data_IF_245503556432
#
_entry.id   IF_245503556432
#
_cell.length_a   1.000
_cell.length_b   1.000
_cell.length_c   1.000
_cell.angle_alpha   90.00
_cell.angle_beta   90.00
_cell.angle_gamma   90.00
#
_symmetry.space_group_name_H-M   'P 1'
#
loop_
_entity.id
_entity.type
_entity.pdbx_description
1 polymer ?
#
# COMPACT_ATOMS: atom_id res chain seq x y z
N UNK A 1 62.52 26.79 3.67
CA UNK A 1 62.13 25.34 2.78
C UNK A 1 61.08 25.56 3.12
N UNK A 2 60.42 25.96 1.81
CA UNK A 2 60.28 26.05 0.39
C UNK A 2 60.17 24.41 0.31
N UNK A 3 59.07 24.16 -0.81
CA UNK A 3 58.66 24.61 -1.75
C UNK A 3 57.79 24.12 -2.81
N UNK A 4 56.56 24.00 -3.18
CA UNK A 4 55.88 23.52 -4.43
C UNK A 4 56.77 22.12 -5.27
N UNK A 5 56.00 20.95 -5.45
CA UNK A 5 55.94 20.40 -6.52
C UNK A 5 54.61 19.11 -6.99
N UNK A 6 53.49 20.48 -7.62
CA UNK A 6 52.91 19.60 -9.16
C UNK A 6 53.27 18.27 -9.29
N UNK A 7 52.08 17.61 -10.05
CA UNK A 7 51.92 16.90 -11.05
C UNK A 7 50.63 16.79 -11.12
N UNK A 8 49.47 17.63 -11.98
CA UNK A 8 49.31 17.90 -13.27
C UNK A 8 48.67 16.33 -13.91
N UNK A 9 47.18 16.18 -14.33
CA UNK A 9 46.79 15.95 -15.45
C UNK A 9 46.70 14.51 -15.66
N UNK A 10 45.33 13.89 -15.62
CA UNK A 10 44.65 13.56 -17.12
C UNK A 10 42.94 13.27 -16.99
N UNK A 11 42.46 14.53 -17.35
CA UNK A 11 40.92 14.37 -17.86
C UNK A 11 41.17 13.84 -19.40
N UNK A 12 40.14 12.29 -19.31
CA UNK A 12 39.32 11.78 -20.13
C UNK A 12 37.61 11.26 -19.63
N UNK A 13 36.77 12.28 -20.38
CA UNK A 13 36.03 12.62 -21.45
C UNK A 13 34.68 11.39 -21.29
N UNK A 14 33.62 12.44 -20.98
CA UNK A 14 32.15 12.49 -21.00
C UNK A 14 31.83 11.41 -22.35
N UNK A 15 31.11 10.31 -22.08
CA UNK A 15 30.40 9.99 -23.40
C UNK A 15 29.47 10.95 -23.87
N UNK A 16 29.52 11.09 -25.18
CA UNK A 16 28.43 11.91 -25.90
C UNK A 16 27.69 10.56 -26.48
N UNK A 17 26.43 10.39 -26.38
CA UNK A 17 25.46 9.96 -27.35
C UNK A 17 24.23 10.02 -26.88
N UNK A 18 22.90 10.74 -26.58
CA UNK A 18 21.27 10.99 -26.46
C UNK A 18 21.78 11.67 -28.00
N UNK A 19 21.53 10.46 -28.96
CA UNK A 19 20.98 10.35 -30.27
C UNK A 19 21.06 8.91 -30.76
N UNK A 20 19.94 8.42 -30.66
CA UNK A 20 19.40 7.18 -31.76
C UNK A 20 17.60 6.76 -31.28
N UNK A 21 17.56 7.81 -31.55
CA UNK A 21 15.80 7.29 -32.02
C UNK A 21 15.05 6.22 -32.69
N UNK A 22 14.49 5.13 -32.11
CA UNK A 22 13.31 4.65 -32.86
C UNK A 22 14.09 4.06 -35.11
N UNK A 23 14.47 2.60 -34.22
CA UNK A 23 14.66 1.59 -35.36
C UNK A 23 14.97 0.15 -34.99
N UNK A 24 13.43 -0.72 -34.31
CA UNK A 24 13.71 -1.76 -34.52
C UNK A 24 12.87 -2.24 -34.28
N UNK A 25 11.22 -2.48 -35.12
CA UNK A 25 10.51 -3.11 -35.14
C UNK A 25 10.66 -3.98 -36.24
N UNK A 26 10.90 -5.04 -35.96
CA UNK A 26 11.24 -6.47 -37.35
C UNK A 26 10.10 -6.95 -37.73
N UNK A 27 9.42 -6.42 -38.45
CA UNK A 27 7.76 -6.99 -39.38
C UNK A 27 8.73 -8.76 -40.09
N UNK A 28 8.09 -9.24 -39.37
CA UNK A 28 8.21 -10.96 -39.99
C UNK A 28 6.94 -10.88 -40.86
N UNK A 29 6.50 -11.27 -42.28
CA UNK A 29 5.91 -11.24 -43.23
C UNK A 29 5.39 -12.91 -43.02
N UNK A 30 3.95 -12.96 -42.84
CA UNK A 30 3.34 -14.70 -43.52
C UNK A 30 3.94 -15.10 -44.88
N UNK A 31 3.60 -16.24 -45.36
CA UNK A 31 3.56 -17.22 -46.20
C UNK A 31 3.01 -18.18 -45.90
N UNK A 32 1.54 -18.49 -45.95
CA UNK A 32 0.87 -19.61 -46.65
C UNK A 32 1.42 -20.66 -46.88
N UNK A 33 0.16 -21.93 -46.76
CA UNK A 33 -0.55 -22.43 -47.46
C UNK A 33 -1.86 -22.73 -47.05
N UNK A 34 -2.64 -23.27 -47.94
CA UNK A 34 -4.21 -23.91 -47.79
C UNK A 34 -4.38 -24.69 -47.05
N UNK A 35 -5.86 -24.74 -46.76
CA UNK A 35 -7.15 -25.54 -47.22
C UNK A 35 -8.31 -25.41 -46.53
N UNK A 36 -9.48 -25.09 -48.08
CA UNK A 36 -10.71 -25.17 -47.60
C UNK A 36 -11.58 -25.78 -46.66
N UNK A 37 -12.35 -24.71 -46.43
CA UNK A 37 -14.17 -24.73 -46.36
C UNK A 37 -15.06 -23.99 -46.14
N UNK A 38 -16.25 -23.92 -47.06
CA UNK A 38 -17.03 -22.58 -47.27
C UNK A 38 -18.18 -22.75 -45.81
N UNK A 39 -18.45 -21.45 -45.87
CA UNK A 39 -19.97 -21.18 -44.74
C UNK A 39 -20.25 -19.61 -45.31
N UNK A 40 -21.46 -19.08 -45.52
CA UNK A 40 -21.55 -17.75 -45.57
C UNK A 40 -22.10 -17.13 -44.57
N UNK A 41 -21.49 -15.67 -44.31
CA UNK A 41 -22.62 -14.52 -43.45
C UNK A 41 -22.69 -14.92 -42.00
N UNK A 42 -21.81 -14.18 -41.42
CA UNK A 42 -21.78 -13.03 -39.97
C UNK A 42 -21.44 -12.00 -39.94
N UNK A 43 -21.58 -10.86 -40.36
CA UNK A 43 -20.16 -9.74 -40.08
C UNK A 43 -20.01 -9.69 -38.37
N UNK A 44 -18.54 -10.29 -38.45
CA UNK A 44 -17.74 -10.11 -37.61
C UNK A 44 -17.70 -8.95 -37.18
N UNK A 45 -18.50 -8.18 -36.29
CA UNK A 45 -17.91 -6.95 -35.23
C UNK A 45 -16.08 -6.96 -35.16
N UNK A 46 -15.29 -7.10 -35.47
CA UNK A 46 -14.14 -6.55 -34.63
C UNK A 46 -14.24 -5.52 -33.28
N UNK A 47 -14.15 -6.04 -32.62
CA UNK A 47 -13.81 -5.03 -31.24
C UNK A 47 -12.34 -5.10 -31.31
N UNK A 48 -12.28 -4.06 -32.50
CA UNK A 48 -10.67 -3.41 -32.35
C UNK A 48 -11.39 -2.06 -31.48
N UNK A 49 -10.21 -2.17 -30.66
CA UNK A 49 -10.49 -0.41 -29.31
C UNK A 49 -9.43 0.18 -31.03
N UNK A 50 -9.94 1.34 -31.02
CA UNK A 50 -9.32 1.91 -32.23
C UNK A 50 -7.92 2.36 -31.12
N UNK A 51 -7.00 2.84 -32.42
CA UNK A 51 -5.74 3.05 -31.59
C UNK A 51 -5.85 4.88 -31.14
N UNK A 52 -6.87 5.32 -31.34
CA UNK A 52 -7.66 6.81 -30.97
C UNK A 52 -8.51 6.71 -29.13
N UNK A 53 -8.87 5.34 -29.29
CA UNK A 53 -9.30 4.80 -27.88
C UNK A 53 -8.26 4.75 -27.15
N UNK A 54 -7.42 3.88 -27.20
CA UNK A 54 -6.26 3.93 -26.65
C UNK A 54 -5.42 4.81 -26.03
N UNK A 55 -5.41 5.81 -27.54
CA UNK A 55 -4.34 6.81 -27.32
C UNK A 55 -5.21 8.01 -26.08
N UNK A 56 -7.11 7.91 -26.30
CA UNK A 56 -7.89 8.89 -25.31
C UNK A 56 -7.54 8.26 -23.83
N UNK A 57 -7.72 6.66 -23.59
CA UNK A 57 -7.60 6.03 -22.46
C UNK A 57 -5.96 6.57 -22.14
N UNK A 58 -5.19 6.28 -22.60
CA UNK A 58 -3.95 6.68 -21.76
C UNK A 58 -3.64 7.93 -22.11
N UNK A 59 -4.49 9.14 -22.07
CA UNK A 59 -4.22 10.48 -22.03
C UNK A 59 -5.24 10.58 -20.71
N UNK A 60 -6.50 9.94 -20.41
CA UNK A 60 -7.19 9.71 -19.16
C UNK A 60 -6.57 9.64 -17.94
N UNK A 61 -5.84 8.39 -18.61
CA UNK A 61 -5.12 7.76 -17.15
C UNK A 61 -4.08 8.29 -16.78
N UNK A 62 -3.28 9.12 -17.56
CA UNK A 62 -1.91 10.20 -17.80
C UNK A 62 -1.87 11.61 -17.26
N UNK A 63 -3.42 11.80 -17.25
CA UNK A 63 -3.98 13.11 -17.15
C UNK A 63 -4.82 13.14 -15.65
N UNK A 64 -5.33 12.15 -15.37
CA UNK A 64 -6.16 12.00 -14.02
C UNK A 64 -4.93 12.70 -13.14
N UNK A 65 -5.02 13.77 -11.73
CA UNK A 65 -4.14 14.22 -10.80
C UNK A 65 -4.00 13.44 -9.86
N UNK A 66 -2.68 12.74 -9.70
CA UNK A 66 -2.44 11.80 -8.96
C UNK A 66 -2.97 11.75 -7.32
N UNK A 67 -3.22 10.74 -7.10
CA UNK A 67 -3.93 10.96 -5.73
C UNK A 67 -2.96 11.92 -4.80
N UNK A 68 -1.63 11.97 -5.53
CA UNK A 68 -0.44 12.75 -4.29
C UNK A 68 -1.07 14.45 -4.21
N UNK A 69 -1.07 13.90 -5.67
CA UNK A 69 -1.82 15.99 -5.64
C UNK A 69 -2.86 16.16 -5.04
N UNK A 70 -4.06 15.60 -4.65
CA UNK A 70 -5.29 15.91 -4.00
C UNK A 70 -5.17 15.84 -2.66
N UNK A 71 -4.23 15.76 -1.87
CA UNK A 71 -3.58 15.89 -0.80
C UNK A 71 -3.06 17.00 -0.14
N UNK A 72 -2.97 17.88 -1.34
CA UNK A 72 -2.02 19.45 -1.28
C UNK A 72 -3.10 20.15 -1.24
N UNK A 73 -4.33 19.69 -1.70
CA UNK A 73 -6.14 20.43 -1.48
C UNK A 73 -6.47 20.72 -0.31
N UNK A 74 -7.34 21.22 -0.28
CA UNK A 74 -8.14 21.72 0.68
C UNK A 74 -8.96 20.27 1.36
N UNK A 75 -9.27 19.82 2.61
CA UNK A 75 -10.11 18.46 2.40
C UNK A 75 -11.61 19.20 2.21
N UNK A 76 -11.86 18.04 1.37
CA UNK A 76 -13.60 18.21 1.28
C UNK A 76 -14.03 18.06 2.20
N UNK A 77 -14.20 17.40 3.60
CA UNK A 77 -14.63 16.97 5.00
C UNK A 77 -13.88 16.71 5.40
N UNK A 78 -14.53 17.52 6.79
CA UNK A 78 -13.69 17.19 7.95
C UNK A 78 -14.51 17.32 9.32
N UNK A 79 -13.89 15.75 9.92
CA UNK A 79 -14.73 15.68 11.16
C UNK A 79 -13.87 15.55 12.68
N UNK A 80 -14.22 16.47 13.66
CA UNK A 80 -13.02 16.23 14.77
C UNK A 80 -13.32 14.83 15.70
N UNK A 81 -12.31 14.54 16.11
CA UNK A 81 -12.02 12.98 16.74
C UNK A 81 -11.84 13.01 17.94
N UNK A 82 -12.10 14.58 18.92
CA UNK A 82 -11.65 14.85 20.09
C UNK A 82 -10.25 13.77 20.77
N UNK A 83 -9.48 13.56 20.26
CA UNK A 83 -8.34 12.36 20.42
C UNK A 83 -7.05 12.31 19.68
N UNK A 84 -5.98 12.09 19.60
CA UNK A 84 -4.89 11.36 19.25
C UNK A 84 -5.06 10.14 18.64
N UNK A 85 -4.77 10.48 17.29
CA UNK A 85 -5.45 9.51 16.10
C UNK A 85 -4.37 8.49 15.81
N UNK A 86 -4.74 7.10 15.62
CA UNK A 86 -4.07 5.88 15.91
C UNK A 86 -4.96 5.11 14.26
N UNK A 87 -4.79 3.72 13.97
CA UNK A 87 -4.70 3.33 13.05
C UNK A 87 -6.34 3.47 12.14
N UNK A 88 -6.15 3.66 10.73
CA UNK A 88 -7.63 4.17 10.07
C UNK A 88 -7.35 2.99 9.02
N UNK A 89 -9.08 2.09 8.63
CA UNK A 89 -9.34 1.54 7.74
C UNK A 89 -10.43 1.69 6.86
N UNK A 90 -10.87 1.68 5.96
CA UNK A 90 -11.98 1.67 5.24
C UNK A 90 -12.53 0.54 4.16
N UNK A 91 -13.75 0.54 4.14
CA UNK A 91 -14.79 -0.17 3.14
C UNK A 91 -14.69 0.60 2.17
N UNK A 92 -15.66 0.55 1.31
CA UNK A 92 -16.28 1.38 0.09
C UNK A 92 -17.30 2.45 0.85
N UNK A 93 -17.88 2.15 1.99
CA UNK A 93 -19.12 2.80 2.53
C UNK A 93 -18.39 3.19 4.01
N UNK A 94 -18.04 2.56 4.85
CA UNK A 94 -17.65 2.80 6.40
C UNK A 94 -16.05 2.91 6.32
N UNK A 95 -15.81 4.38 6.96
CA UNK A 95 -14.62 4.07 8.10
C UNK A 95 -14.13 3.69 9.30
N UNK A 96 -13.20 3.18 9.64
CA UNK A 96 -13.12 2.41 10.86
C UNK A 96 -11.60 3.69 11.46
N UNK A 97 -11.79 4.15 12.49
CA UNK A 97 -10.82 4.46 13.32
C UNK A 97 -10.81 4.59 14.44
N UNK A 98 -9.30 3.99 15.47
CA UNK A 98 -8.87 4.26 16.96
C UNK A 98 -8.73 5.50 17.28
N UNK A 99 -9.27 5.95 18.35
CA UNK A 99 -8.14 6.93 19.33
C UNK A 99 -7.85 6.89 20.46
N UNK A 100 -7.68 8.10 21.16
CA UNK A 100 -7.13 7.30 22.61
C UNK A 100 -6.24 6.22 23.03
N UNK A 101 -5.32 6.67 22.51
CA UNK A 101 -4.59 5.47 23.03
C UNK A 101 -5.00 3.77 22.06
N UNK A 102 -6.02 3.99 21.24
CA UNK A 102 -6.57 2.50 20.99
C UNK A 102 -7.81 2.50 22.23
N UNK A 103 -8.32 2.97 22.97
CA UNK A 103 -9.17 3.13 23.80
C UNK A 103 -10.80 3.05 23.31
N UNK A 104 -11.16 3.85 22.02
CA UNK A 104 -12.16 4.22 21.49
C UNK A 104 -12.01 4.06 20.22
N UNK A 105 -13.14 3.27 19.51
CA UNK A 105 -13.16 2.82 18.01
C UNK A 105 -14.32 4.11 17.88
N UNK A 106 -14.06 4.92 16.21
CA UNK A 106 -15.25 5.87 15.94
C UNK A 106 -15.20 5.41 14.49
N UNK A 107 -16.42 4.93 14.56
CA UNK A 107 -16.80 4.28 12.69
C UNK A 107 -17.97 5.61 12.03
N UNK A 108 -17.48 5.93 11.23
CA UNK A 108 -17.73 7.12 10.07
C UNK A 108 -18.51 6.31 8.83
N UNK A 109 -19.28 7.13 8.13
CA UNK A 109 -19.38 7.16 6.42
C UNK A 109 -19.06 8.34 6.19
N UNK A 110 -18.71 8.64 4.36
CA UNK A 110 -19.04 9.78 4.15
C UNK A 110 -19.21 11.10 4.67
N UNK A 111 -20.34 10.97 4.91
CA UNK A 111 -21.58 12.56 5.68
C UNK A 111 -21.31 12.74 7.27
N UNK A 112 -21.27 11.59 7.79
CA UNK A 112 -21.31 11.74 9.44
C UNK A 112 -20.80 10.33 10.15
N UNK A 113 -20.84 10.94 11.43
CA UNK A 113 -20.11 10.28 12.58
C UNK A 113 -21.42 8.86 12.51
N UNK A 114 -20.92 7.36 12.65
CA UNK A 114 -22.08 6.46 12.44
C UNK A 114 -22.33 6.47 14.07
N UNK A 115 -21.04 5.71 14.61
CA UNK A 115 -20.94 5.47 16.16
C UNK A 115 -19.64 5.41 16.63
N UNK A 116 -19.75 5.67 18.31
CA UNK A 116 -18.46 5.60 18.98
C UNK A 116 -18.22 4.76 20.25
N UNK A 117 -17.54 3.78 20.15
CA UNK A 117 -17.68 2.48 21.15
C UNK A 117 -16.14 2.77 21.98
N UNK A 118 -16.17 2.95 23.42
CA UNK A 118 -15.49 2.79 24.26
C UNK A 118 -14.68 0.92 24.50
N UNK A 119 -13.54 0.99 24.03
CA UNK A 119 -12.93 -0.78 24.30
C UNK A 119 -12.00 -0.56 25.00
N UNK A 120 -11.70 0.33 25.83
CA UNK A 120 -10.58 0.70 27.28
C UNK A 120 -10.15 -0.86 27.98
N UNK A 121 -11.51 -1.22 28.48
CA UNK A 121 -11.28 -2.75 28.84
C UNK A 121 -11.21 -4.01 28.18
N UNK A 122 -11.01 -4.00 26.99
CA UNK A 122 -10.98 -5.06 26.09
C UNK A 122 -9.19 -5.13 25.88
N UNK A 123 -8.41 -3.97 26.86
CA UNK A 123 -6.95 -3.95 26.62
C UNK A 123 -6.21 -4.08 25.25
N UNK A 124 -6.85 -3.22 24.20
CA UNK A 124 -6.45 -3.52 22.81
C UNK A 124 -5.54 -2.66 22.32
N UNK A 125 -4.68 -3.50 22.40
CA UNK A 125 -3.33 -2.54 21.48
C UNK A 125 -3.41 -2.56 20.31
N UNK A 126 -4.08 -2.08 19.62
CA UNK A 126 -4.10 -2.45 17.96
C UNK A 126 -2.92 -1.13 17.38
N UNK A 127 -2.64 -1.82 16.78
CA UNK A 127 -1.09 -1.41 15.89
C UNK A 127 -1.42 -1.09 13.90
N UNK A 128 -2.62 -1.74 13.36
CA UNK A 128 -2.92 -1.75 11.94
C UNK A 128 -4.43 -2.35 11.73
N UNK A 129 -5.16 -1.55 11.01
CA UNK A 129 -6.32 -2.03 10.54
C UNK A 129 -6.58 -2.81 9.22
N UNK A 130 -7.61 -3.21 9.03
CA UNK A 130 -7.98 -3.42 7.21
C UNK A 130 -9.51 -4.16 7.74
N UNK A 131 -9.37 -4.03 5.84
CA UNK A 131 -10.95 -4.22 5.81
C UNK A 131 -10.86 -5.53 4.91
N UNK A 132 -11.94 -6.48 5.51
CA UNK A 132 -12.26 -7.94 5.08
C UNK A 132 -13.58 -7.73 3.76
N UNK A 133 -13.68 -7.56 2.54
CA UNK A 133 -14.62 -7.61 1.40
C UNK A 133 -15.21 -8.97 1.97
N UNK A 134 -14.77 -9.97 2.36
CA UNK A 134 -15.15 -11.33 2.13
C UNK A 134 -16.27 -11.22 3.60
N UNK A 135 -15.66 -11.01 4.55
CA UNK A 135 -16.60 -11.02 5.48
C UNK A 135 -17.36 -10.11 5.77
N UNK A 136 -17.20 -8.69 5.49
CA UNK A 136 -17.68 -7.49 5.18
C UNK A 136 -17.87 -6.85 6.41
N UNK A 137 -16.26 -7.38 7.37
CA UNK A 137 -16.05 -6.45 8.68
C UNK A 137 -14.40 -6.01 8.02
N UNK A 138 -14.34 -5.32 9.58
CA UNK A 138 -12.80 -4.49 9.68
C UNK A 138 -12.28 -6.09 10.63
N UNK A 139 -10.86 -5.76 10.33
CA UNK A 139 -9.94 -6.84 11.00
C UNK A 139 -8.98 -5.94 11.66
N UNK A 140 -9.01 -6.23 13.13
CA UNK A 140 -7.68 -5.32 13.32
C UNK A 140 -6.61 -5.78 14.16
N UNK A 141 -5.71 -5.86 14.48
CA UNK A 141 -3.89 -6.16 14.43
C UNK A 141 -3.29 -5.76 15.85
N UNK A 142 -3.07 -6.66 16.66
CA UNK A 142 -2.16 -6.20 17.75
C UNK A 142 -1.64 -7.13 18.50
N UNK A 143 -1.79 -7.83 19.86
CA UNK A 143 -1.65 -8.38 20.43
C UNK A 143 -2.40 -9.70 20.11
N UNK A 144 -3.62 -9.68 19.52
CA UNK A 144 -4.71 -10.54 19.06
C UNK A 144 -5.20 -10.09 18.06
N UNK A 145 -5.93 -10.44 17.06
CA UNK A 145 -6.78 -10.73 16.42
C UNK A 145 -8.32 -10.59 16.24
N UNK A 146 -8.72 -9.22 15.80
CA UNK A 146 -10.20 -8.78 16.09
C UNK A 146 -11.18 -8.44 15.03
N UNK A 147 -12.35 -8.74 15.12
CA UNK A 147 -13.13 -8.77 13.96
C UNK A 147 -14.21 -7.46 14.24
N UNK A 148 -14.60 -6.11 13.73
CA UNK A 148 -15.74 -5.21 14.02
C UNK A 148 -16.44 -5.15 12.78
N UNK A 149 -17.90 -5.86 13.40
CA UNK A 149 -18.78 -5.72 12.13
C UNK A 149 -19.48 -4.12 12.46
N UNK A 150 -19.57 -3.56 11.32
CA UNK A 150 -20.14 -2.00 11.37
C UNK A 150 -21.81 -2.12 10.92
N UNK A 151 -21.83 -3.12 10.95
CA UNK A 151 -23.86 -3.03 10.94
C UNK A 151 -24.29 -3.65 12.28
N UNK A 152 -23.84 -4.06 12.90
CA UNK A 152 -24.11 -4.92 14.33
C UNK A 152 -23.54 -4.12 15.49
N UNK A 153 -22.32 -3.04 14.87
CA UNK A 153 -21.66 -2.34 15.95
C UNK A 153 -20.93 -2.99 17.00
N UNK A 154 -20.74 -4.74 16.60
CA UNK A 154 -20.00 -5.00 17.43
C UNK A 154 -18.84 -5.70 17.48
N UNK A 155 -17.18 -6.13 18.57
CA UNK A 155 -16.22 -6.29 18.86
C UNK A 155 -16.23 -7.48 19.02
N UNK A 156 -15.26 -8.29 18.15
CA UNK A 156 -15.06 -9.69 18.59
C UNK A 156 -13.83 -10.13 18.42
N UNK A 157 -13.38 -11.48 19.21
CA UNK A 157 -11.70 -11.44 19.20
C UNK A 157 -11.80 -13.09 18.68
N UNK A 158 -10.67 -13.06 18.17
CA UNK A 158 -9.98 -14.30 16.51
C UNK A 158 -9.82 -15.34 18.06
N UNK A 159 -10.23 -16.13 18.59
CA UNK A 159 -9.61 -17.27 19.31
C UNK A 159 -8.24 -17.80 19.15
N UNK A 160 -8.11 -18.34 17.55
CA UNK A 160 -7.27 -19.09 16.84
C UNK A 160 -5.62 -18.75 16.67
N UNK A 161 -4.96 -17.42 17.48
CA UNK A 161 -3.45 -16.76 16.60
C UNK A 161 -2.94 -16.84 17.89
N UNK A 162 -2.09 -17.84 18.05
CA UNK A 162 -0.69 -17.84 19.01
C UNK A 162 -0.13 -17.08 18.71
N UNK A 163 0.11 -16.03 19.57
CA UNK A 163 1.54 -15.47 19.56
C UNK A 163 2.52 -16.07 20.22
N UNK A 164 3.92 -16.13 20.01
CA UNK A 164 5.54 -15.95 20.63
C UNK A 164 5.59 -14.87 21.75
N UNK A 165 5.61 -15.41 22.92
CA UNK A 165 6.55 -14.02 23.63
C UNK A 165 7.60 -13.28 23.53
N UNK A 166 6.92 -11.91 23.58
CA UNK A 166 7.59 -10.83 22.46
C UNK A 166 7.26 -10.51 21.61
N UNK A 167 6.24 -11.05 20.64
CA UNK A 167 6.21 -11.05 19.72
C UNK A 167 4.59 -10.23 19.34
N UNK A 168 4.21 -9.67 18.93
CA UNK A 168 2.95 -8.73 17.83
C UNK A 168 3.16 -8.50 16.63
N UNK A 169 1.59 -8.15 15.83
CA UNK A 169 1.53 -8.34 14.75
C UNK A 169 1.08 -6.78 14.53
N UNK A 170 2.70 -6.44 13.69
CA UNK A 170 2.70 -4.90 13.42
C UNK A 170 1.88 -4.54 12.17
N UNK A 171 1.36 -5.37 11.24
CA UNK A 171 0.31 -4.89 10.29
C UNK A 171 -0.19 -6.07 9.51
N UNK A 172 -1.29 -5.46 9.19
CA UNK A 172 -2.40 -6.76 8.57
C UNK A 172 -3.21 -6.39 7.20
N UNK A 173 -3.25 -7.26 6.26
CA UNK A 173 -4.18 -6.89 5.22
C UNK A 173 -4.63 -8.29 4.94
N UNK A 174 -5.50 -8.14 3.86
CA UNK A 174 -6.42 -9.54 3.86
C UNK A 174 -6.96 -9.26 1.75
N UNK A 175 -6.96 -10.58 1.41
CA UNK A 175 -7.58 -10.19 0.12
C UNK A 175 -9.19 -11.37 0.38
N UNK A 176 -9.57 -11.87 -0.76
CA UNK A 176 -10.73 -12.55 -0.73
C UNK A 176 -11.09 -13.90 0.10
N UNK A 177 -9.98 -14.27 0.20
CA UNK A 177 -9.95 -15.19 0.65
C UNK A 177 -8.56 -15.77 1.82
N UNK A 178 -7.94 -15.13 2.08
CA UNK A 178 -6.69 -15.05 3.17
C UNK A 178 -6.56 -13.91 4.22
N UNK A 179 -5.93 -13.83 4.96
CA UNK A 179 -5.46 -12.96 6.04
C UNK A 179 -3.88 -12.88 5.69
N UNK A 180 -3.41 -12.00 5.71
CA UNK A 180 -1.39 -11.83 5.49
C UNK A 180 -1.17 -10.81 7.08
N UNK A 181 -0.64 -11.62 8.04
CA UNK A 181 -0.17 -10.76 9.44
C UNK A 181 1.59 -10.98 9.27
N UNK A 182 1.80 -9.49 9.33
CA UNK A 182 3.01 -8.96 9.61
C UNK A 182 3.29 -8.94 11.48
N UNK A 183 4.55 -10.21 11.31
CA UNK A 183 4.76 -9.95 12.80
C UNK A 183 6.17 -9.18 12.47
N UNK A 184 6.40 -8.75 13.69
CA UNK A 184 7.64 -7.93 14.60
C UNK A 184 8.10 -8.57 16.18
N UNK A 185 9.51 -9.76 15.57
CA UNK A 185 10.01 -10.19 17.10
C UNK A 185 11.46 -9.89 16.46
N UNK A 186 12.46 -10.63 17.80
CA UNK A 186 13.77 -10.58 16.60
C UNK A 186 13.94 -11.66 15.59
N UNK A 187 12.77 -12.46 14.92
CA UNK A 187 12.84 -12.40 13.85
C UNK A 187 11.41 -12.34 13.16
N UNK A 188 11.50 -11.27 11.97
CA UNK A 188 10.66 -10.73 11.24
C UNK A 188 9.91 -12.01 10.78
N UNK A 189 8.39 -12.32 10.94
CA UNK A 189 7.76 -13.50 10.20
C UNK A 189 6.63 -12.99 9.28
N UNK A 190 6.16 -13.51 8.60
CA UNK A 190 4.88 -13.26 7.93
C UNK A 190 3.83 -14.50 8.18
N UNK A 191 2.61 -14.55 8.11
CA UNK A 191 2.27 -15.87 8.32
C UNK A 191 0.68 -15.61 6.92
N UNK A 192 0.13 -16.64 6.47
CA UNK A 192 -1.19 -16.50 5.49
C UNK A 192 -1.81 -17.52 6.16
N UNK A 193 -3.57 -16.92 6.56
CA UNK A 193 -4.03 -17.97 7.18
C UNK A 193 -5.91 -17.39 6.03
N UNK A 194 -6.19 -19.13 6.02
CA UNK A 194 -7.23 -19.33 5.28
C UNK A 194 -8.78 -18.38 6.21
N UNK A 195 -9.18 -17.76 5.64
CA UNK A 195 -10.66 -17.21 6.08
C UNK A 195 -11.65 -17.97 5.70
N UNK A 196 -12.10 -19.33 6.84
CA UNK A 196 -13.51 -19.44 6.97
C UNK A 196 -14.54 -19.25 7.83
N UNK A 197 -15.48 -18.94 7.40
CA UNK A 197 -16.91 -18.51 7.93
C UNK A 197 -17.60 -19.28 9.06
N UNK A 198 -17.80 -19.41 10.06
CA UNK A 198 -17.83 -17.82 10.48
C UNK A 198 -16.76 -16.74 11.01
N UNK A 199 -15.68 -18.20 11.94
CA UNK A 199 -14.31 -17.52 12.38
C UNK A 199 -12.88 -18.26 12.23
N UNK A 200 -12.89 -19.44 11.53
CA UNK A 200 -12.16 -20.31 11.61
C UNK A 200 -10.76 -19.92 10.70
N UNK A 201 -9.66 -19.52 10.92
CA UNK A 201 -8.87 -19.10 10.60
C UNK A 201 -7.89 -20.74 10.82
N UNK A 202 -7.42 -20.82 9.42
CA UNK A 202 -6.72 -22.18 8.68
C UNK A 202 -5.21 -21.64 8.66
N UNK A 203 -4.17 -21.96 9.26
CA UNK A 203 -2.81 -21.58 8.88
C UNK A 203 -2.85 -22.33 7.72
N UNK A 204 -2.28 -21.12 6.50
CA UNK A 204 -1.86 -22.06 4.80
C UNK A 204 -0.22 -22.15 5.70
N UNK A 205 0.20 -20.99 5.02
CA UNK A 205 1.98 -21.05 5.22
C UNK A 205 2.61 -20.26 6.12
N UNK A 206 3.80 -20.15 6.57
CA UNK A 206 4.79 -19.31 7.56
C UNK A 206 5.85 -19.07 6.74
N UNK A 207 6.30 -17.75 6.88
CA UNK A 207 8.01 -17.76 6.49
C UNK A 207 8.49 -17.18 7.44
N UNK A 208 9.13 -17.61 8.03
CA UNK A 208 10.64 -16.27 8.89
C UNK A 208 11.71 -16.04 7.88
N UNK A 209 12.43 -14.92 8.69
CA UNK A 209 13.44 -14.58 8.38
C UNK A 209 13.82 -14.41 6.77
N UNK A 210 12.73 -13.90 6.22
CA UNK A 210 12.93 -13.54 4.39
C UNK A 210 13.63 -12.27 4.58
N UNK A 211 13.95 -11.68 5.40
CA UNK A 211 14.85 -10.15 5.05
C UNK A 211 16.22 -10.68 4.84
N UNK A 212 16.91 -9.99 4.41
CA UNK A 212 18.47 -9.73 3.57
C UNK A 212 19.43 -9.47 4.79
N UNK A 213 20.58 -9.29 4.91
CA UNK A 213 21.74 -9.20 5.43
C UNK A 213 21.94 -7.72 5.51
N UNK A 214 20.92 -6.75 4.87
CA UNK A 214 20.92 -5.97 4.94
C UNK A 214 19.66 -4.83 5.13
N UNK A 215 18.73 -5.89 5.23
CA UNK A 215 17.56 -5.49 5.45
C UNK A 215 17.12 -4.98 6.83
N UNK A 216 16.75 -4.23 7.95
CA UNK A 216 16.72 -3.97 9.12
C UNK A 216 15.30 -4.37 9.98
N UNK A 217 14.06 -4.50 9.23
CA UNK A 217 12.77 -4.29 9.53
C UNK A 217 11.60 -4.21 8.50
N UNK A 218 10.80 -5.18 8.63
CA UNK A 218 9.69 -5.08 7.76
C UNK A 218 8.30 -3.99 8.47
N UNK A 219 7.70 -3.47 8.61
CA UNK A 219 6.70 -2.82 8.98
C UNK A 219 4.99 -2.81 8.92
N UNK A 220 4.92 -2.65 7.36
CA UNK A 220 3.63 -2.37 6.62
C UNK A 220 3.56 -3.39 5.46
N UNK A 221 2.24 -4.28 5.51
CA UNK A 221 2.06 -4.48 4.37
C UNK A 221 0.55 -4.80 3.71
N UNK A 222 0.53 -4.51 2.52
CA UNK A 222 -0.74 -4.40 1.78
C UNK A 222 -0.84 -5.46 0.57
N UNK A 223 -2.04 -6.01 0.56
CA UNK A 223 -2.24 -6.68 -0.77
C UNK A 223 -3.12 -5.90 -2.07
N UNK A 224 -3.10 -5.95 -3.13
CA UNK A 224 -3.70 -5.45 -4.04
C UNK A 224 -4.63 -6.09 -4.40
N UNK A 225 -5.82 -5.69 -5.91
CA UNK A 225 -6.33 -6.90 -6.62
C UNK A 225 -5.64 -7.93 -7.14
N UNK A 226 -4.48 -7.55 -7.84
CA UNK A 226 -3.73 -8.89 -8.67
C UNK A 226 -3.53 -9.93 -7.46
N UNK A 227 -3.66 -9.84 -6.07
CA UNK A 227 -3.26 -10.91 -4.93
C UNK A 227 -1.34 -10.41 -5.06
N UNK A 228 -0.89 -9.36 -5.46
CA UNK A 228 0.68 -8.97 -4.85
C UNK A 228 0.76 -8.35 -3.87
N UNK A 229 1.64 -8.91 -2.65
CA UNK A 229 1.61 -8.16 -1.62
C UNK A 229 2.55 -7.26 -1.98
N UNK A 230 3.00 -6.06 -1.28
CA UNK A 230 3.28 -5.14 -1.13
C UNK A 230 4.03 -4.98 0.15
N UNK A 231 5.13 -4.95 0.68
CA UNK A 231 5.62 -4.74 1.83
C UNK A 231 6.61 -3.16 1.87
N UNK A 232 6.28 -2.81 3.17
CA UNK A 232 7.69 -1.73 3.31
C UNK A 232 8.73 -2.07 4.29
N UNK A 233 10.25 -1.94 3.66
CA UNK A 233 11.27 -2.88 3.98
C UNK A 233 12.01 -1.75 4.57
N UNK A 234 12.50 -1.44 5.76
CA UNK A 234 13.97 -0.41 6.39
C UNK A 234 15.13 -1.44 6.31
N UNK A 235 15.83 -0.61 5.38
CA UNK A 235 17.33 -1.03 5.07
C UNK A 235 18.64 -0.44 6.29
N UNK A 236 19.44 -1.06 6.96
CA UNK A 236 20.43 -0.72 7.53
C UNK A 236 21.20 0.93 7.67
N UNK A 237 21.21 1.23 6.68
CA UNK A 237 21.06 3.01 6.41
C UNK A 237 20.23 3.57 6.69
N UNK A 238 19.13 2.86 7.05
CA UNK A 238 17.68 4.13 7.49
C UNK A 238 17.03 4.19 6.40
N UNK A 239 17.15 3.79 5.18
CA UNK A 239 16.47 4.13 3.82
C UNK A 239 15.16 3.22 4.00
N UNK A 240 14.05 3.41 3.45
CA UNK A 240 13.18 2.57 3.00
C UNK A 240 12.73 2.44 1.39
N UNK A 241 12.31 1.03 1.59
CA UNK A 241 11.73 0.50 0.10
C UNK A 241 10.95 -0.23 0.40
N UNK A 242 10.31 -0.14 -0.52
CA UNK A 242 8.90 -1.41 -0.95
C UNK A 242 9.46 -2.35 -1.89
N UNK A 243 9.14 -3.24 -1.25
CA UNK A 243 9.42 -4.91 -1.96
C UNK A 243 7.54 -5.60 -2.70
N UNK A 244 7.95 -5.91 -3.53
CA UNK A 244 6.86 -6.96 -3.90
C UNK A 244 6.96 -8.65 -4.13
N UNK A 245 5.57 -8.95 -3.53
CA UNK A 245 6.08 -10.61 -3.11
C UNK A 245 4.81 -11.34 -3.93
N UNK A 246 4.77 -12.26 -4.15
CA UNK A 246 3.84 -13.45 -4.76
C UNK A 246 3.08 -13.67 -3.76
N UNK A 247 1.38 -13.26 -3.22
CA UNK A 247 0.87 -13.46 -2.42
C UNK A 247 0.75 -15.04 -1.86
N UNK A 248 0.82 -16.05 -2.83
CA UNK A 248 1.04 -17.53 -2.20
C UNK A 248 2.28 -18.24 -1.62
N UNK A 249 2.88 -17.85 -2.21
CA UNK A 249 4.34 -18.29 -1.89
C UNK A 249 5.27 -17.49 -1.40
N UNK A 250 5.03 -16.37 -0.94
CA UNK A 250 5.70 -15.00 -0.47
C UNK A 250 7.21 -15.17 -1.40
N UNK A 251 7.26 -15.52 -2.39
CA UNK A 251 8.39 -15.19 -3.31
C UNK A 251 8.78 -14.13 -3.60
N UNK A 252 10.10 -13.02 -3.57
CA UNK A 252 9.79 -11.95 -4.07
C UNK A 252 10.15 -11.62 -5.41
N UNK A 253 8.57 -11.32 -6.20
CA UNK A 253 8.70 -10.74 -7.71
C UNK A 253 9.57 -8.92 -7.39
N UNK A 254 9.38 -8.74 -7.20
CA UNK A 254 10.49 -7.42 -7.81
C UNK A 254 11.48 -6.56 -6.20
N UNK A 255 12.50 -6.17 -5.86
CA UNK A 255 12.61 -5.38 -5.03
C UNK A 255 13.22 -4.11 -5.60
N UNK A 256 12.40 -3.03 -5.21
CA UNK A 256 12.46 -1.92 -5.21
C UNK A 256 13.53 -0.87 -4.97
N UNK A 257 13.93 0.15 -5.55
CA UNK A 257 14.99 1.10 -5.22
C UNK A 257 14.71 1.69 -3.49
N UNK A 258 15.64 2.14 -3.20
CA UNK A 258 15.74 3.02 -2.05
C UNK A 258 14.39 4.38 -2.47
N UNK A 259 13.13 4.51 -1.53
CA UNK A 259 12.48 5.26 -1.73
C UNK A 259 12.92 7.15 -1.47
N UNK A 260 14.03 7.14 -0.58
CA UNK A 260 15.25 8.54 -0.27
C UNK A 260 15.55 8.60 1.08
N UNK A 261 16.38 9.67 1.50
CA UNK A 261 17.20 9.50 2.48
C UNK A 261 16.30 8.86 4.01
N UNK A 262 17.22 8.02 4.44
CA UNK A 262 17.06 7.51 5.47
C UNK A 262 16.79 8.31 6.65
N UNK A 263 15.72 8.05 7.14
CA UNK A 263 15.92 8.82 8.71
C UNK A 263 15.92 7.94 9.76
N UNK A 264 17.21 8.17 10.66
CA UNK A 264 17.47 7.49 11.59
C UNK A 264 16.47 7.28 12.64
N UNK A 265 16.39 6.23 13.19
CA UNK A 265 15.24 6.17 14.34
C UNK A 265 13.61 6.03 14.28
N UNK A 266 13.70 6.41 12.79
CA UNK A 266 11.90 6.41 12.26
C UNK A 266 11.60 4.77 12.03
N UNK A 267 10.79 4.52 12.59
CA UNK A 267 9.52 3.51 12.13
C UNK A 267 8.91 3.13 11.38
N UNK A 268 8.24 4.56 11.12
CA UNK A 268 6.89 3.96 10.04
C UNK A 268 6.89 4.75 8.59
N UNK A 269 6.26 4.05 8.06
CA UNK A 269 6.29 3.75 6.46
C UNK A 269 5.04 3.31 6.21
N UNK A 270 3.65 3.97 5.37
CA UNK A 270 2.47 3.47 5.32
C UNK A 270 2.72 3.39 3.70
N UNK A 271 1.86 2.24 3.50
CA UNK A 271 1.57 1.85 2.40
C UNK A 271 -0.03 1.71 2.06
N UNK A 272 -0.51 2.12 0.15
CA UNK A 272 -1.90 1.58 0.57
C UNK A 272 -1.57 1.28 -1.23
N UNK A 273 -2.93 0.15 -1.29
CA UNK A 273 -3.10 -0.01 -2.57
C UNK A 273 -3.85 1.28 -3.22
N UNK A 274 -3.42 1.54 -4.59
CA UNK A 274 -4.31 2.34 -4.69
C UNK A 274 -4.34 2.14 -6.27
N UNK A 275 -6.21 0.49 -6.88
CA UNK A 275 -6.10 0.36 -7.97
C UNK A 275 -5.27 -0.80 -8.31
N UNK A 276 -4.05 -0.45 -9.14
CA UNK A 276 -2.64 -1.06 -9.36
C UNK A 276 -1.69 -0.17 -9.18
N UNK A 277 -1.85 0.59 -8.53
CA UNK A 277 -0.83 1.98 -8.03
C UNK A 277 -0.07 1.34 -6.56
N UNK A 278 0.82 1.91 -5.89
CA UNK A 278 1.21 1.73 -4.57
C UNK A 278 1.44 3.29 -4.18
N UNK A 279 0.77 3.90 -3.04
CA UNK A 279 0.82 4.84 -2.51
C UNK A 279 1.57 4.76 -1.04
N UNK A 280 3.17 5.20 -1.34
CA UNK A 280 4.06 5.00 -0.53
C UNK A 280 4.05 6.54 0.27
N UNK A 281 4.27 6.74 1.83
CA UNK A 281 4.28 7.71 2.80
C UNK A 281 5.77 7.24 3.54
N UNK A 282 7.16 7.88 4.10
CA UNK A 282 7.75 7.44 4.66
C UNK A 282 7.71 8.55 5.61
N UNK A 283 8.14 8.03 6.82
CA UNK A 283 8.12 9.20 7.83
C UNK A 283 6.83 9.95 8.56
N UNK A 284 5.97 9.02 8.55
CA UNK A 284 3.97 9.49 8.92
C UNK A 284 4.66 10.50 9.78
N UNK A 285 5.12 10.62 11.11
CA UNK A 285 4.94 11.55 11.98
C UNK A 285 5.38 12.89 11.37
N UNK A 286 6.15 12.84 10.44
CA UNK A 286 6.79 14.40 9.82
C UNK A 286 7.33 13.83 8.44
N UNK A 287 6.39 14.14 7.45
CA UNK A 287 6.05 13.25 6.16
C UNK A 287 6.49 14.34 4.84
N UNK A 288 7.86 14.14 4.55
CA UNK A 288 8.49 15.41 3.64
C UNK A 288 7.68 14.52 2.22
N UNK A 289 7.40 13.78 1.80
CA UNK A 289 7.25 13.31 0.64
C UNK A 289 6.01 12.27 0.31
N UNK A 290 5.14 12.28 -0.68
CA UNK A 290 4.69 10.68 -1.22
C UNK A 290 4.57 10.80 -2.18
N UNK A 291 4.96 9.33 -2.50
CA UNK A 291 5.65 8.24 -2.93
C UNK A 291 4.54 7.79 -4.18
N UNK A 292 4.60 7.49 -5.13
CA UNK A 292 3.42 6.91 -6.24
C UNK A 292 4.42 6.13 -7.10
N UNK A 293 4.72 4.36 -6.51
CA UNK A 293 4.79 3.29 -7.31
C UNK A 293 3.66 2.84 -8.34
N UNK A 294 4.60 2.56 -9.68
CA UNK A 294 3.44 1.70 -10.31
C UNK A 294 3.34 0.21 -9.66
N UNK A 295 2.50 -0.78 -10.53
CA UNK A 295 1.89 -2.43 -10.28
C UNK A 295 3.56 -2.69 -10.32
N UNK A 296 4.89 -2.33 -10.55
CA UNK A 296 5.91 -3.05 -10.87
C UNK A 296 7.39 -2.61 -9.71
N UNK A 297 6.51 -1.62 -8.82
CA UNK A 297 7.10 -1.40 -7.78
C UNK A 297 8.22 0.28 -8.10
N UNK A 298 8.17 0.45 -9.21
CA UNK A 298 8.95 1.50 -9.86
C UNK A 298 8.43 3.02 -9.35
N UNK A 299 9.05 4.01 -9.63
CA UNK A 299 8.70 5.13 -8.56
C UNK A 299 7.74 5.78 -10.24
N UNK A 300 6.96 6.59 -9.96
CA UNK A 300 5.86 7.34 -11.31
C UNK A 300 6.18 8.56 -10.99
N UNK A 301 5.89 8.95 -9.81
CA UNK A 301 6.04 10.00 -8.68
C UNK A 301 6.43 10.17 -7.52
N UNK A 302 7.00 11.56 -7.26
CA UNK A 302 6.82 11.90 -6.01
C UNK A 302 7.01 13.30 -5.68
N UNK A 303 5.53 13.61 -4.86
CA UNK A 303 5.13 14.99 -4.51
C UNK A 303 5.24 15.32 -2.89
N UNK A 304 6.09 16.78 -2.90
CA UNK A 304 6.60 17.23 -1.59
C UNK A 304 5.27 17.43 -0.56
N UNK A 305 5.28 17.83 0.34
CA UNK A 305 4.57 18.17 1.36
C UNK A 305 4.97 19.23 2.02
N UNK A 306 4.73 20.23 1.89
CA UNK A 306 5.61 21.72 1.84
C UNK A 306 5.16 22.41 3.53
N UNK A 307 3.78 21.30 4.09
CA UNK A 307 3.58 21.84 5.76
C UNK A 307 3.18 20.19 6.23
N UNK A 308 4.47 19.53 7.02
CA UNK A 308 4.24 17.83 7.64
C UNK A 308 3.08 18.75 8.73
N UNK A 309 1.73 18.34 8.46
CA UNK A 309 1.27 18.63 9.63
C UNK A 309 1.23 17.14 10.57
N UNK A 310 1.71 16.62 10.48
CA UNK A 310 1.94 14.95 11.24
C UNK A 310 0.68 14.07 10.83
N UNK A 311 1.03 13.62 9.71
CA UNK A 311 0.03 12.48 9.00
C UNK A 311 -0.02 11.04 9.65
N UNK A 312 -1.04 10.46 10.48
CA UNK A 312 -1.36 9.69 11.44
C UNK A 312 -1.21 8.55 10.52
N UNK A 313 -2.53 8.50 9.78
CA UNK A 313 -2.78 7.02 9.18
C UNK A 313 -3.49 7.77 7.49
N UNK A 314 -4.21 7.01 6.75
CA UNK A 314 -4.42 7.15 5.21
C UNK A 314 -4.95 6.14 5.22
N UNK A 315 -6.32 6.22 4.41
CA UNK A 315 -6.98 5.01 3.83
C UNK A 315 -7.79 5.00 2.79
N UNK A 316 -8.16 4.27 1.40
CA UNK A 316 -9.22 4.70 0.58
C UNK A 316 -10.66 4.18 1.07
N UNK A 317 -11.21 4.73 0.40
CA UNK A 317 -12.79 4.31 0.68
C UNK A 317 -13.30 4.53 -0.95
N UNK A 318 -13.77 3.54 -1.49
CA UNK A 318 -14.42 3.41 -2.66
C UNK A 318 -13.58 3.52 -4.08
N UNK A 319 -12.15 3.98 -3.78
CA UNK A 319 -11.30 4.49 -5.00
C UNK A 319 -11.50 5.81 -5.09
N UNK A 320 -12.87 6.24 -5.04
CA UNK A 320 -13.15 7.88 -4.66
C UNK A 320 -12.82 8.61 -3.80
N UNK A 321 -12.01 8.08 -2.88
CA UNK A 321 -11.87 9.11 -1.72
C UNK A 321 -10.25 8.33 -0.92
N UNK A 322 -9.86 9.77 -0.11
CA UNK A 322 -8.65 9.25 0.50
C UNK A 322 -9.55 10.08 2.16
N UNK A 323 -9.43 8.84 2.96
CA UNK A 323 -9.68 9.16 4.30
C UNK A 323 -7.92 9.46 5.11
N UNK A 324 -7.89 10.51 5.96
CA UNK A 324 -6.58 10.98 6.57
C UNK A 324 -7.08 11.11 8.00
N UNK A 325 -6.10 10.68 8.91
CA UNK A 325 -5.98 10.50 9.95
C UNK A 325 -4.88 11.96 10.36
N UNK A 326 -5.33 13.31 10.55
CA UNK A 326 -4.24 14.20 11.20
C UNK A 326 -4.61 14.65 12.33
N UNK A 327 -3.62 14.17 13.64
CA UNK A 327 -3.80 14.72 14.98
C UNK A 327 -5.28 14.33 15.66
N UNK A 328 -6.03 15.07 15.71
CA UNK A 328 -7.66 15.51 16.04
C UNK A 328 -8.50 15.44 14.83
N UNK A 329 -8.58 14.55 14.02
CA UNK A 329 -9.28 15.27 12.91
C UNK A 329 -8.98 14.27 11.55
N UNK A 330 -10.37 13.16 11.49
CA UNK A 330 -10.39 13.03 9.93
C UNK A 330 -10.48 13.75 9.14
N UNK A 331 -9.89 13.55 7.68
CA UNK A 331 -10.20 15.04 6.71
C UNK A 331 -10.36 13.49 5.53
N UNK A 332 -11.32 13.82 4.95
CA UNK A 332 -11.97 14.01 4.11
C UNK A 332 -11.03 14.14 2.33
N UNK A 333 -10.84 13.43 1.28
CA UNK A 333 -10.38 14.65 -0.30
C UNK A 333 -11.07 13.74 -1.01
N UNK A 334 -11.82 14.11 -1.33
CA UNK A 334 -12.32 13.72 -2.92
C UNK A 334 -11.41 13.17 -3.84
N UNK A 335 -11.02 12.14 -5.10
CA UNK A 335 -11.04 11.70 -6.31
C UNK A 335 -11.25 12.40 -7.36
N UNK A 336 -10.72 13.40 -7.46
CA UNK A 336 -11.55 13.69 -9.01
C UNK A 336 -11.29 12.67 -10.13
#
# INVERSE_FOLDING_TARGET
MDVFKRNQFKFRSLPRCLTSAIRSISFERLDSHHYFSNTPSLPRRRNGISADSYNEIRKLILHAPLPTTILQQSPTKEFSLNGIDLPLAASSYYILTLINECSTLVLFNKDYELCRIDISDALVLVHDLCWSSKLNMFLMAGYSLYTFNPRSCILSTIDKIELARGEWIVSITSDSNSIYLLYSSRSVRIECRSLFLPHQLEKQWLQKDFLQQKDFLAQCIRINEWNILAMTIKQRNGEWRVDLFNSTNLKRIHRSCALGHGVPGMRNCLLISYNRLWIVINNCSIPKQIILLDENGRIKAKTHIDKPHGFCNLCLIGNEWIGMNLKDKLRLYKIQ
#
